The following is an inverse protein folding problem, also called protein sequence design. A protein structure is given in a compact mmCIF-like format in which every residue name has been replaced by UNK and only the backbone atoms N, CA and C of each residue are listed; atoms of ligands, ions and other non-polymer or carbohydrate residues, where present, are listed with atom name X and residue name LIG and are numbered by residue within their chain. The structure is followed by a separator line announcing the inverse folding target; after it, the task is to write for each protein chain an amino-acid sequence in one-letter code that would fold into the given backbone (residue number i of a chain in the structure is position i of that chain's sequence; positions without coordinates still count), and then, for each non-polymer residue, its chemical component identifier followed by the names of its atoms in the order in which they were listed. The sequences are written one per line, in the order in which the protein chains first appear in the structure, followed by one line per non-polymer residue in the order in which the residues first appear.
data_IF_947751940973
#
_entry.id   IF_947751940973
#
_cell.length_a   1.000
_cell.length_b   1.000
_cell.length_c   1.000
_cell.angle_alpha   90.00
_cell.angle_beta   90.00
_cell.angle_gamma   90.00
#
_symmetry.space_group_name_H-M   'P 1'
#
loop_
_entity.id
_entity.type
_entity.pdbx_description
1 polymer ?
#
# COMPACT_ATOMS: atom_id res chain seq x y z
N UNK A 1 32.43 24.29 26.66
CA UNK A 1 32.51 22.97 25.89
C UNK A 1 31.37 23.07 24.91
N UNK A 2 30.04 22.60 25.82
CA UNK A 2 28.76 22.26 24.77
C UNK A 2 28.72 23.38 23.53
N UNK A 3 29.03 24.99 23.65
CA UNK A 3 28.43 25.93 22.74
C UNK A 3 29.77 25.99 21.41
N UNK A 4 30.84 25.39 21.72
CA UNK A 4 31.67 25.09 20.72
C UNK A 4 31.31 23.88 19.72
N UNK A 5 30.71 22.80 21.12
CA UNK A 5 30.52 21.83 19.55
C UNK A 5 29.45 21.79 19.19
N UNK A 6 28.63 22.66 19.12
CA UNK A 6 27.06 23.16 18.15
C UNK A 6 27.81 24.00 17.49
N UNK A 7 28.95 24.89 17.45
CA UNK A 7 29.31 25.83 16.30
C UNK A 7 30.39 24.65 15.05
N UNK A 8 31.07 23.53 15.69
CA UNK A 8 31.69 22.85 15.12
C UNK A 8 30.35 22.48 14.16
N UNK A 9 29.77 21.39 14.51
CA UNK A 9 28.62 20.90 13.71
C UNK A 9 28.26 21.53 12.75
N UNK A 10 27.68 22.84 12.59
CA UNK A 10 26.83 23.40 11.69
C UNK A 10 28.09 23.64 10.26
N UNK A 11 29.49 24.03 10.94
CA UNK A 11 30.48 23.99 10.22
C UNK A 11 31.18 22.94 9.57
N UNK A 12 30.66 21.85 9.92
CA UNK A 12 31.00 20.67 9.12
C UNK A 12 29.53 20.44 8.07
N UNK A 13 28.66 21.02 8.83
CA UNK A 13 27.13 20.80 7.43
C UNK A 13 27.58 21.83 6.50
N UNK A 14 28.13 23.06 6.78
CA UNK A 14 28.43 23.68 5.84
C UNK A 14 29.56 23.54 4.85
N UNK A 15 30.44 22.96 5.33
CA UNK A 15 30.98 22.51 4.13
C UNK A 15 30.97 20.74 3.30
N UNK A 16 29.70 20.49 3.55
CA UNK A 16 29.66 19.48 2.89
C UNK A 16 28.70 19.47 2.04
N UNK A 17 28.19 20.96 1.76
CA UNK A 17 27.68 21.27 0.74
C UNK A 17 28.11 21.90 -0.33
N UNK A 18 29.34 22.40 -0.10
CA UNK A 18 30.66 23.11 -1.33
C UNK A 18 31.08 22.30 -1.49
N UNK A 19 31.05 20.68 -1.86
CA UNK A 19 31.67 19.57 -2.42
C UNK A 19 30.97 19.03 -3.48
N UNK A 20 29.60 19.76 -3.84
CA UNK A 20 28.97 19.36 -5.34
C UNK A 20 28.41 20.08 -6.54
N UNK A 21 29.50 21.03 -6.36
CA UNK A 21 28.98 21.99 -7.04
C UNK A 21 31.06 22.30 -8.10
N UNK A 22 31.06 21.25 -9.14
CA UNK A 22 31.94 21.08 -10.36
C UNK A 22 32.58 20.07 -11.24
N UNK A 23 31.91 20.09 -12.39
CA UNK A 23 32.93 19.68 -13.14
C UNK A 23 31.49 19.65 -14.62
N UNK A 24 31.54 21.02 -14.88
CA UNK A 24 31.10 21.05 -16.90
C UNK A 24 33.02 21.60 -17.08
N UNK A 25 32.74 20.89 -18.41
CA UNK A 25 33.46 21.80 -19.63
C UNK A 25 33.64 20.53 -20.63
N UNK A 26 33.74 21.05 -22.10
CA UNK A 26 33.37 20.04 -22.70
C UNK A 26 34.68 20.21 -24.07
N UNK A 27 34.63 19.29 -25.39
CA UNK A 27 35.53 19.12 -26.24
C UNK A 27 34.74 18.77 -27.36
N UNK A 28 34.71 19.38 -28.54
CA UNK A 28 34.34 19.58 -29.29
C UNK A 28 34.82 19.14 -30.66
N UNK A 29 33.84 18.60 -31.73
CA UNK A 29 34.45 18.60 -33.56
C UNK A 29 35.15 17.21 -33.57
N UNK A 30 34.17 17.05 -34.78
CA UNK A 30 34.67 16.71 -36.02
C UNK A 30 33.49 16.35 -36.81
N UNK A 31 32.56 16.43 -37.77
CA UNK A 31 32.70 16.54 -39.07
C UNK A 31 33.25 15.79 -39.94
N UNK A 32 33.44 15.24 -41.19
CA UNK A 32 32.71 15.88 -42.43
C UNK A 32 31.94 14.41 -43.44
N UNK A 33 31.19 15.07 -43.86
CA UNK A 33 30.89 14.97 -45.68
C UNK A 33 30.96 13.33 -45.77
N UNK A 34 29.83 13.26 -46.77
CA UNK A 34 28.81 13.47 -48.24
C UNK A 34 29.20 12.04 -49.14
N UNK A 35 27.88 11.80 -49.32
CA UNK A 35 27.73 11.76 -50.83
C UNK A 35 26.29 10.44 -50.72
N UNK A 36 25.29 11.31 -51.26
CA UNK A 36 24.18 11.59 -52.97
C UNK A 36 23.73 9.76 -52.76
N UNK A 37 21.87 10.28 -52.93
CA UNK A 37 21.42 9.88 -54.37
C UNK A 37 20.71 8.29 -54.02
N UNK A 38 18.95 8.56 -54.13
CA UNK A 38 18.37 7.74 -54.73
C UNK A 38 16.78 7.85 -53.97
N UNK A 39 15.84 8.68 -54.23
CA UNK A 39 14.41 8.60 -54.55
C UNK A 39 14.03 7.61 -55.32
N UNK A 40 12.47 6.97 -55.45
CA UNK A 40 11.66 7.07 -55.01
C UNK A 40 10.90 5.94 -55.02
N UNK A 41 10.46 5.07 -54.18
CA UNK A 41 9.00 4.56 -54.29
C UNK A 41 8.14 4.43 -53.52
N UNK A 42 7.29 4.84 -53.84
CA UNK A 42 5.43 5.09 -52.92
C UNK A 42 4.87 3.68 -52.64
N UNK A 43 5.15 3.43 -51.47
CA UNK A 43 4.28 3.15 -50.84
C UNK A 43 3.06 3.07 -49.68
N UNK A 44 2.21 3.00 -49.88
CA UNK A 44 0.75 3.43 -48.97
C UNK A 44 0.78 3.39 -47.34
N UNK A 45 0.13 4.04 -46.57
CA UNK A 45 0.40 4.21 -45.19
C UNK A 45 -0.83 2.99 -44.92
N UNK A 46 -0.39 2.63 -44.10
CA UNK A 46 -2.04 1.93 -43.23
C UNK A 46 -2.37 2.88 -41.85
N UNK A 47 -3.85 3.70 -42.48
CA UNK A 47 -4.26 4.55 -41.38
C UNK A 47 -3.65 3.87 -40.21
N UNK A 48 -3.49 4.82 -38.96
CA UNK A 48 -3.29 4.71 -37.51
C UNK A 48 -5.11 4.57 -37.05
N UNK A 49 -5.40 3.52 -36.55
CA UNK A 49 -6.84 3.51 -36.08
C UNK A 49 -6.27 4.09 -34.64
N UNK A 50 -7.06 5.21 -34.47
CA UNK A 50 -7.33 5.77 -33.01
C UNK A 50 -7.99 4.91 -31.71
N UNK A 51 -7.09 5.08 -30.77
CA UNK A 51 -7.98 4.26 -29.98
C UNK A 51 -9.69 4.80 -29.78
N UNK A 52 -10.42 4.15 -29.72
CA UNK A 52 -11.75 4.62 -29.23
C UNK A 52 -11.63 4.54 -28.14
N UNK A 53 -12.21 6.23 -27.81
CA UNK A 53 -12.80 6.58 -26.58
C UNK A 53 -13.53 5.34 -25.67
N UNK A 54 -12.70 4.80 -24.55
CA UNK A 54 -14.15 3.96 -24.04
C UNK A 54 -14.87 4.54 -22.90
N UNK A 55 -16.28 4.45 -23.93
CA UNK A 55 -17.52 5.02 -22.90
C UNK A 55 -17.52 4.48 -21.70
N UNK A 56 -17.09 5.84 -20.79
CA UNK A 56 -17.64 5.30 -19.57
C UNK A 56 -18.99 5.02 -19.51
N UNK A 57 -19.36 3.67 -19.07
CA UNK A 57 -20.53 2.86 -18.91
C UNK A 57 -21.20 3.91 -17.58
N UNK A 58 -22.44 4.49 -17.55
CA UNK A 58 -22.72 5.03 -16.48
C UNK A 58 -22.89 4.36 -15.33
N UNK A 59 -22.85 4.48 -14.12
CA UNK A 59 -22.85 3.68 -13.04
C UNK A 59 -24.21 3.25 -13.09
N UNK A 60 -24.51 1.92 -12.85
CA UNK A 60 -25.73 1.59 -12.70
C UNK A 60 -26.32 1.59 -11.51
N UNK A 61 -27.40 2.40 -11.58
CA UNK A 61 -28.29 2.94 -9.99
C UNK A 61 -28.08 1.97 -9.17
N UNK A 62 -27.90 1.81 -7.71
CA UNK A 62 -28.05 0.35 -7.16
C UNK A 62 -29.45 -0.03 -7.55
N UNK A 63 -29.17 -1.73 -7.50
CA UNK A 63 -30.74 -2.12 -7.08
C UNK A 63 -31.41 -1.95 -6.14
N UNK A 64 -32.50 -1.67 -5.81
CA UNK A 64 -33.20 -0.59 -4.61
C UNK A 64 -33.50 -2.30 -3.45
N UNK A 65 -32.86 -3.18 -3.68
CA UNK A 65 -33.07 -4.32 -3.28
C UNK A 65 -31.88 -5.30 -2.19
N UNK A 66 -30.40 -4.25 -3.04
CA UNK A 66 -29.25 -5.06 -2.21
C UNK A 66 -29.40 -5.03 -0.44
N UNK A 67 -29.36 -5.90 0.36
CA UNK A 67 -29.07 -5.61 2.09
C UNK A 67 -27.88 -5.14 2.36
N UNK A 68 -27.13 -5.00 1.14
CA UNK A 68 -25.71 -4.82 1.71
C UNK A 68 -24.89 -4.15 0.33
N UNK A 69 -24.35 -2.78 0.81
CA UNK A 69 -23.36 -2.40 0.07
C UNK A 69 -22.12 -1.91 0.40
N UNK A 70 -21.08 -1.98 -0.02
CA UNK A 70 -19.73 -2.09 0.65
C UNK A 70 -18.61 -1.12 -0.07
N UNK A 71 -17.92 -0.50 1.18
CA UNK A 71 -16.95 0.74 0.75
C UNK A 71 -15.92 -0.50 1.80
N UNK A 72 -14.45 0.19 0.54
CA UNK A 72 -13.18 0.07 1.20
C UNK A 72 -12.62 1.35 1.41
N UNK A 73 -11.56 1.00 2.24
CA UNK A 73 -11.26 2.69 2.68
C UNK A 73 -9.66 2.25 2.80
N UNK A 74 -8.80 2.96 2.00
CA UNK A 74 -7.41 2.56 1.68
C UNK A 74 -6.51 3.51 3.04
N UNK A 75 -5.55 2.70 3.33
CA UNK A 75 -4.90 3.05 4.40
C UNK A 75 -4.76 4.46 4.13
N UNK A 76 -3.52 5.04 3.28
CA UNK A 76 -3.22 6.18 2.55
C UNK A 76 -3.00 5.66 1.06
N UNK A 77 -2.84 4.26 0.85
CA UNK A 77 -1.94 4.10 -0.23
C UNK A 77 -2.79 4.16 -1.33
N UNK A 78 -2.57 3.34 -2.59
CA UNK A 78 -2.93 3.55 -3.83
C UNK A 78 -3.70 2.36 -4.08
N UNK A 79 -4.84 2.26 -4.98
CA UNK A 79 -5.35 0.52 -5.03
C UNK A 79 -4.35 0.15 -6.52
N UNK A 80 -3.29 0.69 -6.64
CA UNK A 80 -2.35 0.31 -8.04
C UNK A 80 -1.26 0.19 -7.12
N UNK A 81 -1.05 -0.10 -5.70
CA UNK A 81 0.30 -0.47 -4.89
C UNK A 81 1.09 -1.93 -5.01
N UNK A 82 0.63 -2.90 -5.71
CA UNK A 82 0.77 -4.13 -5.55
C UNK A 82 0.93 -4.67 -4.14
N UNK A 83 0.30 -4.31 -3.55
CA UNK A 83 0.56 -4.95 -2.10
C UNK A 83 -0.89 -4.93 -1.70
N UNK A 84 -1.18 -4.60 -0.73
CA UNK A 84 -1.90 -4.77 0.64
C UNK A 84 -3.79 -4.12 -0.24
N UNK A 85 -3.60 -2.60 0.10
CA UNK A 85 -4.75 -1.63 -0.73
C UNK A 85 -4.88 -1.97 -2.16
N UNK A 86 -4.40 -2.80 -2.96
CA UNK A 86 -4.94 -3.05 -4.48
C UNK A 86 -5.53 -4.58 -4.14
N UNK A 87 -4.75 -5.66 -3.48
CA UNK A 87 -5.06 -7.14 -3.30
C UNK A 87 -6.65 -7.06 -2.87
N UNK A 88 -6.92 -6.24 -1.40
CA UNK A 88 -8.05 -5.62 -1.03
C UNK A 88 -9.02 -5.08 -2.02
N UNK A 89 -8.63 -4.06 -2.44
CA UNK A 89 -9.57 -4.05 -3.95
C UNK A 89 -10.36 -4.33 -4.73
N UNK A 90 -9.40 -5.51 -4.94
CA UNK A 90 -9.83 -6.54 -6.01
C UNK A 90 -10.72 -7.51 -6.24
N UNK A 91 -9.97 -8.13 -4.43
CA UNK A 91 -11.29 -8.26 -3.80
C UNK A 91 -12.48 -8.24 -3.39
N UNK A 92 -12.36 -7.59 -2.43
CA UNK A 92 -13.85 -6.21 -2.66
C UNK A 92 -14.49 -6.29 -3.89
N UNK A 93 -14.29 -5.97 -5.32
CA UNK A 93 -15.06 -5.75 -6.29
C UNK A 93 -14.93 -6.71 -6.97
N UNK A 94 -14.35 -7.75 -7.19
CA UNK A 94 -14.63 -9.40 -7.57
C UNK A 94 -16.28 -9.90 -6.77
N UNK A 95 -15.59 -10.02 -5.66
CA UNK A 95 -17.08 -10.40 -4.80
C UNK A 95 -18.20 -9.41 -4.69
N UNK A 96 -18.14 -8.05 -4.74
CA UNK A 96 -19.55 -7.23 -5.18
C UNK A 96 -20.39 -7.79 -6.49
N UNK A 97 -19.44 -7.25 -7.48
CA UNK A 97 -19.50 -8.23 -8.76
C UNK A 97 -20.23 -9.59 -8.93
N UNK A 98 -20.33 -10.50 -8.30
CA UNK A 98 -20.28 -11.79 -8.22
C UNK A 98 -21.56 -12.37 -7.56
N UNK A 99 -21.91 -10.92 -6.59
CA UNK A 99 -22.79 -11.05 -5.94
C UNK A 99 -24.06 -9.82 -6.04
N UNK A 100 -24.27 -9.08 -6.96
CA UNK A 100 -24.57 -7.98 -7.72
C UNK A 100 -24.58 -7.01 -6.37
N UNK A 101 -23.78 -6.72 -5.92
CA UNK A 101 -23.83 -5.91 -4.54
C UNK A 101 -22.95 -4.66 -5.26
N UNK A 102 -23.45 -2.97 -4.61
CA UNK A 102 -22.94 -1.94 -4.74
C UNK A 102 -21.39 -1.93 -3.92
N UNK A 103 -20.64 -1.62 -4.77
CA UNK A 103 -19.04 -0.89 -4.06
C UNK A 103 -19.03 0.12 -5.06
N UNK A 104 -17.84 0.81 -3.76
CA UNK A 104 -16.45 1.45 -3.89
C UNK A 104 -15.39 1.59 -2.80
N UNK A 105 -14.54 2.70 -3.50
CA UNK A 105 -13.27 2.84 -2.44
C UNK A 105 -13.26 4.09 -2.07
N UNK A 106 -12.97 4.34 -0.80
CA UNK A 106 -12.43 6.07 -0.46
C UNK A 106 -10.87 5.66 -0.20
N UNK A 107 -10.58 7.03 -0.38
CA UNK A 107 -9.21 7.18 -0.03
C UNK A 107 -8.89 8.34 0.77
N UNK A 108 -8.24 8.17 2.07
CA UNK A 108 -8.31 8.83 3.22
C UNK A 108 -6.85 10.27 2.14
N UNK A 109 -6.96 11.72 2.72
CA UNK A 109 -6.15 13.01 2.13
C UNK A 109 -4.94 12.48 2.33
N UNK A 110 -4.84 11.89 3.62
CA UNK A 110 -3.11 11.30 4.39
C UNK A 110 -2.80 10.96 5.14
N UNK A 111 -1.72 9.96 6.22
CA UNK A 111 -1.61 8.98 6.87
C UNK A 111 -2.37 9.88 8.34
N UNK A 112 -3.57 9.81 8.65
CA UNK A 112 -3.85 10.59 10.24
C UNK A 112 -4.83 9.36 10.34
N UNK A 113 -5.38 9.05 11.63
CA UNK A 113 -6.58 8.35 12.24
C UNK A 113 -7.95 9.53 12.02
N UNK A 114 -8.04 11.06 12.13
CA UNK A 114 -8.79 11.56 11.80
C UNK A 114 -9.53 11.87 10.04
N UNK A 115 -8.04 11.56 9.29
CA UNK A 115 -8.24 11.12 7.79
C UNK A 115 -8.85 10.21 7.39
N UNK A 116 -8.60 8.69 7.87
CA UNK A 116 -9.39 7.70 7.67
C UNK A 116 -10.84 7.66 9.01
N UNK A 117 -11.27 8.25 9.81
CA UNK A 117 -12.53 8.64 9.75
C UNK A 117 -13.38 9.32 9.20
N UNK A 118 -12.89 10.03 8.87
CA UNK A 118 -13.63 11.02 7.95
C UNK A 118 -14.27 10.75 6.07
N UNK A 119 -13.35 9.28 5.82
CA UNK A 119 -13.50 8.52 4.53
C UNK A 119 -14.66 7.46 5.24
N UNK A 120 -14.32 6.83 6.30
CA UNK A 120 -15.89 5.95 7.09
C UNK A 120 -16.65 6.57 6.70
N UNK A 121 -16.66 7.57 7.76
CA UNK A 121 -18.23 8.71 7.81
C UNK A 121 -18.29 8.93 6.27
N UNK A 122 -18.09 9.63 5.22
CA UNK A 122 -17.97 9.57 4.11
C UNK A 122 -18.69 8.05 3.47
N UNK A 123 -18.20 7.35 3.58
CA UNK A 123 -19.12 5.96 2.97
C UNK A 123 -20.09 5.50 3.39
N UNK A 124 -20.39 6.34 5.13
CA UNK A 124 -21.45 5.79 5.63
C UNK A 124 -22.43 6.45 5.84
N UNK A 125 -22.43 8.09 5.12
CA UNK A 125 -23.61 8.93 4.80
C UNK A 125 -23.76 8.74 3.17
N UNK A 126 -22.44 8.06 2.52
CA UNK A 126 -23.12 7.87 1.32
C UNK A 126 -24.17 6.44 1.06
N UNK A 127 -24.32 5.92 1.93
CA UNK A 127 -25.42 4.68 2.08
C UNK A 127 -24.46 3.42 2.43
N UNK A 128 -23.07 3.40 2.71
CA UNK A 128 -22.60 2.08 2.52
C UNK A 128 -22.41 1.90 4.14
N UNK A 129 -23.48 -0.01 3.79
CA UNK A 129 -23.30 -0.54 5.27
C UNK A 129 -22.38 -1.59 5.51
N UNK A 130 -21.28 -1.69 4.97
CA UNK A 130 -19.94 -2.62 5.60
C UNK A 130 -19.03 -2.19 4.80
N UNK A 131 -17.79 -1.69 5.59
CA UNK A 131 -16.84 -1.10 5.86
C UNK A 131 -15.34 -1.70 6.03
N UNK A 132 -15.16 -1.88 4.61
CA UNK A 132 -13.58 -2.95 4.55
C UNK A 132 -12.48 -2.35 4.87
N UNK A 133 -11.18 -2.26 5.60
CA UNK A 133 -10.15 -1.52 5.93
C UNK A 133 -8.89 -2.58 6.30
N UNK A 134 -8.01 -2.25 5.06
CA UNK A 134 -6.92 -3.17 5.33
C UNK A 134 -5.65 -2.35 6.20
N UNK A 135 -5.58 -2.60 6.86
CA UNK A 135 -3.73 -2.64 7.94
C UNK A 135 -3.80 -2.29 9.47
N UNK A 136 -3.51 -2.07 9.88
CA UNK A 136 -2.91 -2.18 11.29
C UNK A 136 -3.19 -0.68 11.67
N UNK A 137 -3.42 0.45 11.01
CA UNK A 137 -3.07 1.70 10.92
C UNK A 137 -4.15 2.17 11.11
N UNK A 138 -5.96 1.54 10.71
CA UNK A 138 -6.81 1.37 11.26
C UNK A 138 -7.53 1.52 12.93
N UNK A 139 -6.62 0.81 13.61
CA UNK A 139 -7.08 0.53 14.70
C UNK A 139 -7.47 1.79 15.52
N UNK A 140 -6.61 3.00 15.19
CA UNK A 140 -7.39 4.50 15.93
C UNK A 140 -8.70 4.74 14.95
N UNK A 141 -9.18 4.63 14.01
CA UNK A 141 -10.60 4.94 13.48
C UNK A 141 -11.47 4.11 13.89
N UNK A 142 -11.10 2.75 13.82
CA UNK A 142 -11.86 1.60 14.33
C UNK A 142 -12.80 1.86 16.07
N UNK A 143 -11.66 2.52 16.82
CA UNK A 143 -12.24 3.12 18.07
C UNK A 143 -12.88 4.38 18.13
N UNK A 144 -12.90 5.02 16.97
CA UNK A 144 -13.68 6.03 16.84
C UNK A 144 -15.06 5.62 16.40
N UNK A 145 -15.15 4.92 15.51
CA UNK A 145 -16.39 4.40 14.72
C UNK A 145 -17.02 3.46 15.05
N UNK A 146 -16.26 2.68 15.47
CA UNK A 146 -16.94 1.35 15.10
C UNK A 146 -18.49 0.53 16.28
N UNK A 147 -18.07 1.91 17.34
CA UNK A 147 -19.24 1.34 18.85
C UNK A 147 -20.29 2.75 18.04
N UNK A 148 -19.93 3.90 17.42
CA UNK A 148 -20.80 4.52 17.19
C UNK A 148 -21.64 4.39 16.27
N UNK A 149 -21.38 3.83 14.91
CA UNK A 149 -21.97 3.05 13.73
C UNK A 149 -22.53 1.84 14.15
N UNK A 150 -23.28 1.43 15.26
CA UNK A 150 -23.77 -0.72 15.59
C UNK A 150 -24.02 -0.62 14.35
N UNK A 151 -24.85 0.07 13.65
CA UNK A 151 -25.72 -0.33 12.23
C UNK A 151 -24.65 -0.83 11.11
N UNK A 152 -23.47 -0.51 11.10
CA UNK A 152 -23.01 -0.76 9.93
C UNK A 152 -21.59 -2.01 10.30
N UNK A 153 -21.75 -2.78 9.50
CA UNK A 153 -20.78 -3.93 9.67
C UNK A 153 -18.82 -3.31 9.18
N UNK A 154 -18.23 -3.43 10.31
CA UNK A 154 -16.58 -2.96 9.51
C UNK A 154 -16.01 -4.29 9.67
N UNK A 155 -15.21 -4.45 8.43
CA UNK A 155 -14.37 -5.82 8.50
C UNK A 155 -13.02 -5.31 8.52
N UNK A 156 -11.75 -5.33 9.46
CA UNK A 156 -10.66 -4.64 9.41
C UNK A 156 -9.68 -6.29 9.41
N UNK A 157 -9.14 -5.56 8.33
CA UNK A 157 -8.12 -6.94 7.89
C UNK A 157 -6.20 -6.13 8.71
N UNK A 158 -5.61 -7.40 8.79
CA UNK A 158 -4.47 -7.04 9.62
C UNK A 158 -4.39 -6.01 11.29
N UNK A 159 -5.74 -6.32 11.87
CA UNK A 159 -5.67 -5.56 12.92
C UNK A 159 -6.02 -6.51 14.20
N UNK A 160 -5.49 -6.31 15.54
CA UNK A 160 -5.75 -7.30 16.25
C UNK A 160 -5.92 -7.10 17.37
N UNK A 161 -6.49 -7.60 18.48
CA UNK A 161 -6.05 -7.05 20.01
C UNK A 161 -4.61 -6.33 20.47
N UNK A 162 -3.83 -6.96 19.82
CA UNK A 162 -2.56 -5.61 20.27
C UNK A 162 -2.58 -4.34 19.58
N UNK A 163 -3.66 -3.82 18.70
CA UNK A 163 -3.18 -3.17 18.07
C UNK A 163 -4.32 -1.96 18.48
N UNK A 164 -5.41 -2.57 18.67
CA UNK A 164 -6.52 -2.18 19.47
C UNK A 164 -6.36 -1.77 21.16
N UNK A 165 -5.37 -2.34 21.66
CA UNK A 165 -5.08 -2.16 22.83
C UNK A 165 -5.84 -2.97 24.08
N UNK A 166 -4.87 -3.71 24.98
CA UNK A 166 -6.16 -4.47 25.99
C UNK A 166 -7.36 -4.21 25.90
N UNK A 167 -7.54 -2.64 26.92
CA UNK A 167 -8.59 -2.14 27.46
C UNK A 167 -9.89 -1.91 26.29
N UNK A 168 -10.06 -2.81 24.82
CA UNK A 168 -10.84 -2.52 23.95
C UNK A 168 -11.57 -3.92 24.03
N UNK A 169 -13.11 -3.45 23.87
CA UNK A 169 -13.26 -4.65 23.91
C UNK A 169 -14.09 -4.28 22.55
N UNK A 170 -14.55 -5.49 21.49
CA UNK A 170 -14.78 -5.42 20.27
C UNK A 170 -16.11 -5.27 20.42
N UNK A 171 -16.76 -4.84 19.46
CA UNK A 171 -18.20 -4.44 19.48
C UNK A 171 -18.77 -5.50 18.17
N UNK A 172 -20.51 -5.93 18.60
CA UNK A 172 -20.75 -7.22 17.59
C UNK A 172 -20.75 -6.75 16.63
N UNK A 173 -20.83 -5.61 15.54
CA UNK A 173 -20.28 -5.57 14.00
C UNK A 173 -19.05 -5.43 13.80
N UNK A 174 -18.29 -5.54 14.53
CA UNK A 174 -16.46 -5.34 14.18
C UNK A 174 -16.15 -6.62 14.18
N UNK A 175 -15.39 -6.74 12.76
CA UNK A 175 -14.77 -8.47 12.60
C UNK A 175 -13.20 -8.18 12.71
N UNK A 176 -12.40 -8.98 13.19
CA UNK A 176 -10.59 -8.42 12.86
C UNK A 176 -10.73 -9.99 12.28
N UNK A 177 -9.78 -9.68 11.37
CA UNK A 177 -8.81 -11.06 10.88
C UNK A 177 -7.08 -10.36 10.71
N UNK A 178 -6.54 -11.66 11.42
CA UNK A 178 -5.11 -11.32 11.42
C UNK A 178 -4.59 -12.60 10.30
N UNK A 179 -3.38 -12.39 10.31
CA UNK A 179 -2.90 -14.01 9.04
C UNK A 179 -1.77 -14.45 10.19
N UNK A 180 -1.38 -15.46 9.40
CA UNK A 180 -0.46 -16.13 10.56
C UNK A 180 0.89 -16.05 9.68
N UNK A 181 1.44 -15.14 9.87
CA UNK A 181 2.95 -14.33 9.22
C UNK A 181 3.72 -14.62 9.79
N UNK A 182 4.05 -15.47 10.85
CA UNK A 182 4.67 -16.55 11.44
C UNK A 182 5.35 -18.04 10.92
N UNK A 183 4.30 -18.59 10.17
CA UNK A 183 4.59 -19.58 8.72
C UNK A 183 5.29 -18.90 7.37
N UNK A 184 4.82 -17.46 7.19
CA UNK A 184 5.59 -17.24 6.02
C UNK A 184 7.10 -16.78 6.11
N UNK A 185 7.45 -16.14 7.34
CA UNK A 185 8.49 -16.23 8.37
C UNK A 185 9.39 -17.57 8.20
N UNK A 186 8.79 -17.97 8.54
CA UNK A 186 9.25 -19.62 9.21
C UNK A 186 10.05 -20.13 7.90
N UNK A 187 8.99 -20.28 6.82
CA UNK A 187 9.46 -20.67 5.18
C UNK A 187 10.66 -20.22 4.83
N UNK A 188 10.10 -18.84 4.69
CA UNK A 188 11.65 -17.99 4.49
C UNK A 188 12.85 -18.03 5.23
N UNK A 189 13.05 -18.06 6.44
CA UNK A 189 14.18 -18.41 7.15
C UNK A 189 14.81 -20.17 6.76
N UNK A 190 13.70 -20.89 6.97
CA UNK A 190 14.10 -22.28 6.22
C UNK A 190 14.56 -22.58 4.96
N UNK A 191 14.32 -21.96 3.80
CA UNK A 191 14.67 -21.83 2.52
C UNK A 191 15.50 -21.02 2.62
N UNK A 192 15.97 -20.03 2.93
CA UNK A 192 17.44 -19.45 3.64
C UNK A 192 18.49 -20.40 3.53
N UNK A 193 18.21 -20.89 4.57
CA UNK A 193 19.11 -21.89 4.78
C UNK A 193 19.66 -22.85 3.91
N UNK A 194 18.63 -23.51 3.10
CA UNK A 194 18.57 -24.82 2.40
C UNK A 194 19.15 -24.50 1.11
N UNK A 195 18.94 -22.73 0.61
CA UNK A 195 19.62 -22.13 -0.11
C UNK A 195 21.02 -21.66 -0.40
N UNK A 196 22.14 -22.69 1.50
CA UNK A 196 22.96 -22.34 1.16
C UNK A 196 23.48 -20.89 1.70
N UNK A 197 22.96 -20.32 2.56
CA UNK A 197 23.03 -18.93 3.40
C UNK A 197 23.34 -19.22 4.52
N UNK A 198 24.52 -18.58 5.33
CA UNK A 198 25.12 -19.23 6.89
C UNK A 198 25.41 -17.91 7.43
N UNK A 199 25.43 -16.77 7.12
CA UNK A 199 24.62 -15.46 7.69
C UNK A 199 23.39 -14.72 7.47
N UNK A 200 22.26 -14.83 7.87
CA UNK A 200 21.00 -14.77 7.76
C UNK A 200 21.03 -13.38 8.98
N UNK A 201 20.04 -12.17 8.68
CA UNK A 201 19.67 -11.17 9.51
C UNK A 201 17.90 -10.86 8.79
N UNK A 202 17.07 -10.62 10.00
CA UNK A 202 15.85 -9.68 9.60
C UNK A 202 16.12 -8.97 10.19
N UNK A 203 15.38 -7.72 9.12
CA UNK A 203 14.79 -6.19 9.12
C UNK A 203 13.19 -6.01 8.74
N UNK A 204 12.77 -5.73 9.68
CA UNK A 204 11.26 -5.32 10.04
C UNK A 204 11.37 -3.35 10.21
N UNK A 205 9.68 -2.90 9.88
CA UNK A 205 10.34 -1.96 9.35
C UNK A 205 9.76 -0.97 11.10
N UNK A 206 8.89 -1.83 11.46
CA UNK A 206 8.11 -1.23 12.60
C UNK A 206 7.93 -2.76 13.89
N UNK A 207 7.93 -2.25 14.91
CA UNK A 207 7.58 -3.58 15.72
C UNK A 207 6.22 -3.65 16.12
N UNK A 208 5.17 -3.35 15.12
CA UNK A 208 3.90 -4.11 15.05
C UNK A 208 4.15 -5.20 14.67
N UNK A 209 2.61 -6.12 15.76
CA UNK A 209 2.48 -7.04 15.94
C UNK A 209 2.02 -8.46 14.36
N UNK A 210 2.57 -7.99 13.39
CA UNK A 210 2.51 -8.79 12.35
C UNK A 210 4.05 -8.93 12.03
N UNK A 211 4.82 -7.92 12.13
CA UNK A 211 6.45 -7.84 11.84
C UNK A 211 6.97 -8.16 12.70
N UNK A 212 6.64 -8.61 13.84
CA UNK A 212 7.30 -9.24 15.10
C UNK A 212 7.00 -10.50 14.75
N UNK A 213 5.85 -11.02 14.10
CA UNK A 213 5.29 -12.74 13.96
C UNK A 213 6.45 -12.69 12.97
N UNK A 214 6.38 -12.40 11.54
CA UNK A 214 7.48 -12.24 10.64
C UNK A 214 8.61 -13.24 11.07
N UNK A 215 8.98 -11.85 11.56
CA UNK A 215 10.80 -12.50 12.46
C UNK A 215 11.14 -13.08 13.58
N UNK A 216 9.96 -13.81 14.28
CA UNK A 216 9.57 -14.87 15.16
C UNK A 216 10.04 -16.19 14.30
N UNK A 217 8.89 -16.03 13.39
CA UNK A 217 9.00 -16.94 12.22
C UNK A 217 10.33 -17.76 11.48
N UNK A 218 10.79 -16.01 11.35
CA UNK A 218 11.78 -16.29 10.37
C UNK A 218 13.20 -17.04 11.21
N UNK A 219 13.68 -16.31 12.73
CA UNK A 219 14.35 -16.91 13.51
C UNK A 219 14.30 -18.71 13.80
N UNK A 220 12.91 -19.41 13.52
CA UNK A 220 12.85 -20.34 13.98
C UNK A 220 12.86 -21.39 12.52
N UNK A 221 12.48 -20.89 11.49
CA UNK A 221 12.89 -21.67 10.45
C UNK A 221 14.15 -21.51 9.94
N UNK A 222 15.04 -20.70 10.20
CA UNK A 222 16.69 -20.56 10.22
C UNK A 222 17.02 -21.60 10.97
N UNK A 223 16.91 -21.81 12.43
CA UNK A 223 16.75 -22.89 13.47
C UNK A 223 16.47 -24.21 13.21
N UNK A 224 15.53 -24.56 12.48
CA UNK A 224 15.00 -25.65 12.36
C UNK A 224 15.34 -26.43 11.04
N UNK A 225 16.24 -25.16 9.70
CA UNK A 225 16.77 -26.11 8.82
C UNK A 225 18.54 -25.91 9.15
N UNK A 226 18.87 -25.10 9.95
CA UNK A 226 20.06 -25.95 10.77
C UNK A 226 20.55 -26.65 11.37
N UNK A 227 19.59 -27.44 11.90
CA UNK A 227 19.90 -28.79 12.91
C UNK A 227 20.27 -29.82 11.31
#
# INVERSE_FOLDING_TARGET
MKKYLALLLVLVMVLSLAACASKTEPETTTEPETTTETAPETTEEPAAEEPAAEEETPAEEPAADAAYSVAMITDYGDITDQSFNQTTYEACKEFCEANGLQFNYFKPAGDSDAERVAMIESAIDEGYNVVVMPGYAFAGAIKETADIYPEVTFIALDVGAGDLGDDYTLPSNLYCAVYQEELCGYMAGYAAVKLGYTKLGFLGGMAVPAVVRYGFGYVQGVDAAAK
#
